data_IF_179205938722
#
_entry.id   IF_179205938722
#
_cell.length_a   1.000
_cell.length_b   1.000
_cell.length_c   1.000
_cell.angle_alpha   90.00
_cell.angle_beta   90.00
_cell.angle_gamma   90.00
#
_symmetry.space_group_name_H-M   'P 1'
#
loop_
_entity.id
_entity.type
_entity.pdbx_description
1 polymer ?
#
# COMPACT_ATOMS: atom_id res chain seq x y z
N UNK A 1 12.10 -25.33 -10.64
CA UNK A 1 12.14 -26.50 -11.29
C UNK A 1 10.54 -27.59 -11.91
N UNK A 2 9.95 -27.40 -10.53
CA UNK A 2 8.88 -28.12 -10.74
C UNK A 2 7.67 -27.28 -11.76
N UNK A 3 7.26 -26.28 -11.54
CA UNK A 3 6.82 -24.84 -12.17
C UNK A 3 7.10 -25.17 -13.42
N UNK A 4 8.22 -25.24 -13.91
CA UNK A 4 8.57 -25.15 -15.58
C UNK A 4 8.06 -26.36 -16.43
N UNK A 5 7.91 -27.58 -15.44
CA UNK A 5 7.62 -28.97 -16.22
C UNK A 5 5.97 -28.65 -16.16
N UNK A 6 5.41 -28.10 -15.02
CA UNK A 6 4.02 -28.14 -15.23
C UNK A 6 3.06 -27.38 -16.41
N UNK A 7 3.66 -25.99 -16.82
CA UNK A 7 3.41 -25.32 -17.69
C UNK A 7 3.84 -26.00 -19.13
N UNK A 8 5.40 -26.56 -19.30
CA UNK A 8 5.39 -27.99 -20.48
C UNK A 8 4.05 -28.78 -20.56
N UNK A 9 3.68 -29.16 -19.43
CA UNK A 9 2.85 -30.40 -19.41
C UNK A 9 1.42 -29.70 -19.85
N UNK A 10 1.21 -28.56 -19.71
CA UNK A 10 0.24 -28.33 -19.94
C UNK A 10 -0.01 -27.75 -21.47
N UNK A 11 1.20 -26.93 -21.88
CA UNK A 11 1.39 -27.08 -23.09
C UNK A 11 0.84 -28.07 -24.44
N UNK A 12 1.63 -29.12 -23.94
CA UNK A 12 1.55 -30.60 -24.65
C UNK A 12 0.09 -30.83 -24.41
N UNK A 13 -0.36 -30.56 -23.00
CA UNK A 13 -2.02 -31.33 -23.70
C UNK A 13 -2.71 -30.26 -24.31
N UNK A 14 -3.03 -29.02 -24.02
CA UNK A 14 -3.40 -28.49 -24.85
C UNK A 14 -3.09 -28.51 -26.69
N UNK A 15 -1.74 -28.54 -26.57
CA UNK A 15 -1.43 -28.89 -28.16
C UNK A 15 -1.71 -29.87 -28.94
N UNK A 16 -2.04 -31.19 -27.71
CA UNK A 16 -2.75 -32.32 -27.94
C UNK A 16 -3.88 -32.64 -28.44
N UNK A 17 -5.29 -31.78 -27.97
CA UNK A 17 -6.44 -31.63 -28.08
C UNK A 17 -6.84 -30.52 -29.13
N UNK A 18 -5.99 -29.40 -29.30
CA UNK A 18 -5.68 -28.95 -30.53
C UNK A 18 -5.59 -29.80 -32.02
N UNK A 19 -4.48 -30.94 -32.05
CA UNK A 19 -3.82 -31.64 -32.81
C UNK A 19 -5.19 -32.70 -32.85
N UNK A 20 -5.94 -33.34 -31.83
CA UNK A 20 -6.71 -33.91 -31.74
C UNK A 20 -7.92 -33.92 -32.81
N UNK A 21 -8.31 -32.12 -31.95
CA UNK A 21 -9.67 -31.71 -32.62
C UNK A 21 -9.56 -31.64 -33.90
N UNK A 22 -8.24 -30.89 -34.73
CA UNK A 22 -7.83 -30.84 -36.00
C UNK A 22 -7.86 -32.00 -36.85
N UNK A 23 -7.40 -33.05 -36.44
CA UNK A 23 -7.89 -34.49 -37.30
C UNK A 23 -8.89 -34.80 -37.24
N UNK A 24 -9.87 -35.17 -36.15
CA UNK A 24 -11.25 -35.51 -36.26
C UNK A 24 -11.80 -34.59 -37.16
N UNK A 25 -11.65 -33.25 -37.42
CA UNK A 25 -12.57 -31.78 -38.04
C UNK A 25 -11.90 -32.84 -39.53
N UNK A 26 -10.96 -32.70 -39.95
CA UNK A 26 -10.54 -34.02 -41.55
C UNK A 26 -11.15 -34.96 -41.80
N UNK A 27 -12.06 -35.47 -40.67
CA UNK A 27 -12.57 -36.61 -41.26
C UNK A 27 -13.96 -36.42 -41.35
N UNK A 28 -14.61 -35.08 -41.34
CA UNK A 28 -16.26 -35.11 -41.58
C UNK A 28 -16.60 -34.64 -42.78
N UNK A 29 -17.55 -35.51 -43.45
CA UNK A 29 -17.75 -35.23 -44.47
C UNK A 29 -17.81 -33.63 -45.42
N UNK A 30 -17.60 -33.62 -46.54
CA UNK A 30 -18.09 -31.87 -46.71
C UNK A 30 -18.83 -31.26 -46.17
N UNK A 31 -19.12 -30.57 -45.23
CA UNK A 31 -20.03 -29.86 -44.74
C UNK A 31 -19.90 -28.58 -45.68
N UNK A 32 -20.54 -28.31 -46.31
CA UNK A 32 -20.68 -27.07 -47.50
C UNK A 32 -21.01 -26.33 -46.05
N UNK A 33 -20.20 -24.93 -46.18
CA UNK A 33 -20.52 -23.51 -45.22
C UNK A 33 -21.92 -23.34 -45.48
N UNK A 34 -22.26 -22.76 -44.71
CA UNK A 34 -23.98 -22.61 -44.92
C UNK A 34 -24.15 -21.81 -46.12
N UNK A 35 -24.98 -22.63 -47.05
CA UNK A 35 -25.28 -21.43 -48.41
C UNK A 35 -26.62 -21.01 -48.18
N UNK A 36 -26.31 -19.07 -48.14
CA UNK A 36 -26.35 -18.84 -49.68
C UNK A 36 -24.90 -17.66 -49.51
N UNK A 37 -25.22 -17.01 -51.20
CA UNK A 37 -24.08 -16.30 -51.70
C UNK A 37 -24.23 -15.02 -50.56
N UNK A 38 -22.76 -14.45 -50.85
CA UNK A 38 -22.35 -13.33 -50.02
C UNK A 38 -22.73 -12.50 -49.38
N UNK A 39 -23.97 -12.27 -50.03
CA UNK A 39 -25.11 -11.00 -49.80
C UNK A 39 -26.37 -11.19 -49.12
N UNK A 40 -26.45 -12.42 -48.70
CA UNK A 40 -28.11 -12.99 -48.06
C UNK A 40 -28.18 -12.93 -46.53
N UNK A 41 -28.63 -11.81 -45.91
CA UNK A 41 -28.99 -11.61 -44.44
C UNK A 41 -29.35 -13.23 -43.75
N UNK A 42 -28.40 -13.75 -42.70
CA UNK A 42 -28.85 -15.00 -42.36
C UNK A 42 -29.87 -14.45 -41.63
N UNK A 43 -30.56 -15.93 -41.30
CA UNK A 43 -32.10 -15.36 -39.86
C UNK A 43 -31.69 -14.72 -38.99
N UNK A 44 -32.26 -13.83 -38.21
CA UNK A 44 -32.01 -13.10 -36.64
C UNK A 44 -31.03 -12.01 -36.99
N UNK A 45 -30.75 -11.84 -38.03
CA UNK A 45 -30.01 -10.71 -38.19
C UNK A 45 -27.86 -11.68 -37.96
N UNK A 46 -28.18 -12.07 -38.00
CA UNK A 46 -26.23 -13.24 -37.90
C UNK A 46 -25.68 -12.72 -39.47
N UNK A 47 -24.33 -12.58 -39.24
CA UNK A 47 -23.36 -13.36 -40.10
C UNK A 47 -22.57 -14.57 -39.89
N UNK A 48 -22.16 -14.77 -40.92
CA UNK A 48 -20.99 -16.21 -41.21
C UNK A 48 -20.68 -16.21 -42.25
N UNK A 49 -19.38 -16.01 -42.23
CA UNK A 49 -18.61 -16.27 -43.40
C UNK A 49 -16.98 -16.71 -42.96
N UNK A 50 -16.94 -18.22 -43.62
CA UNK A 50 -15.94 -18.95 -43.81
C UNK A 50 -16.24 -20.50 -43.32
N UNK A 51 -15.52 -21.06 -43.40
CA UNK A 51 -16.18 -23.10 -43.03
C UNK A 51 -16.44 -23.30 -41.72
N UNK A 52 -17.63 -23.71 -41.86
CA UNK A 52 -18.37 -24.20 -40.36
C UNK A 52 -18.47 -23.04 -39.82
N UNK A 53 -18.78 -21.95 -39.79
CA UNK A 53 -18.69 -20.92 -39.39
C UNK A 53 -20.70 -20.92 -38.97
N UNK A 54 -20.84 -20.58 -37.62
CA UNK A 54 -22.31 -20.91 -36.78
C UNK A 54 -23.14 -21.95 -37.17
N UNK A 55 -21.93 -22.83 -37.31
CA UNK A 55 -22.73 -24.36 -37.71
C UNK A 55 -23.78 -24.73 -37.41
N UNK A 56 -23.84 -24.67 -36.23
CA UNK A 56 -24.94 -25.50 -35.37
C UNK A 56 -25.80 -24.57 -34.84
N UNK A 57 -26.07 -23.06 -35.49
CA UNK A 57 -26.98 -22.22 -35.35
C UNK A 57 -28.19 -22.59 -35.36
N UNK A 58 -29.05 -22.47 -34.39
CA UNK A 58 -30.93 -22.63 -34.20
C UNK A 58 -31.78 -21.66 -33.83
N UNK A 59 -31.63 -21.02 -33.11
CA UNK A 59 -32.53 -20.05 -33.30
C UNK A 59 -31.76 -18.64 -32.41
N UNK A 60 -30.43 -18.39 -32.15
CA UNK A 60 -29.74 -17.46 -31.92
C UNK A 60 -29.75 -16.21 -32.92
N UNK A 61 -29.15 -15.06 -32.51
CA UNK A 61 -29.56 -13.80 -32.86
C UNK A 61 -28.19 -12.59 -32.90
N UNK A 62 -28.26 -11.72 -33.79
CA UNK A 62 -27.31 -11.07 -34.29
C UNK A 62 -25.93 -11.19 -33.44
N UNK A 63 -25.21 -12.45 -34.35
CA UNK A 63 -24.16 -13.17 -33.93
C UNK A 63 -23.43 -12.22 -35.66
N UNK A 64 -21.86 -12.16 -35.52
CA UNK A 64 -21.04 -12.41 -35.87
C UNK A 64 -20.12 -12.88 -35.75
N UNK A 65 -19.87 -14.06 -37.48
CA UNK A 65 -18.79 -14.99 -37.16
C UNK A 65 -17.99 -15.06 -38.66
N UNK A 66 -16.50 -15.02 -38.34
CA UNK A 66 -15.90 -14.67 -39.70
C UNK A 66 -14.56 -15.56 -39.41
N UNK A 67 -14.48 -16.68 -40.57
CA UNK A 67 -13.14 -17.17 -40.27
C UNK A 67 -13.73 -18.81 -39.36
N UNK A 68 -12.45 -19.81 -40.10
CA UNK A 68 -12.91 -21.60 -40.02
C UNK A 68 -13.35 -21.66 -38.57
N UNK A 69 -14.06 -22.26 -38.08
CA UNK A 69 -15.23 -22.49 -37.16
C UNK A 69 -15.51 -21.76 -36.17
N UNK A 70 -15.65 -20.51 -36.33
CA UNK A 70 -15.88 -19.33 -35.72
C UNK A 70 -17.58 -19.47 -35.26
N UNK A 71 -17.82 -19.27 -33.87
CA UNK A 71 -18.84 -19.21 -33.22
C UNK A 71 -19.89 -21.14 -33.35
N UNK A 72 -18.77 -21.84 -34.09
CA UNK A 72 -19.66 -22.97 -34.28
C UNK A 72 -20.49 -24.13 -33.72
N UNK A 73 -20.31 -24.24 -32.80
CA UNK A 73 -21.06 -24.24 -31.29
C UNK A 73 -22.33 -23.63 -31.19
N UNK A 74 -22.47 -22.47 -31.62
CA UNK A 74 -23.15 -21.71 -30.54
C UNK A 74 -24.97 -22.08 -31.13
N UNK A 75 -25.79 -22.35 -30.43
CA UNK A 75 -27.06 -22.63 -30.96
C UNK A 75 -28.04 -21.35 -30.59
N UNK A 76 -28.23 -21.20 -29.54
CA UNK A 76 -28.75 -20.08 -29.63
C UNK A 76 -28.30 -18.55 -28.72
N UNK A 77 -26.90 -18.60 -28.46
CA UNK A 77 -26.36 -17.64 -27.81
C UNK A 77 -26.43 -16.57 -29.14
N UNK A 78 -26.65 -15.29 -28.12
CA UNK A 78 -27.09 -13.94 -28.98
C UNK A 78 -25.91 -13.00 -28.96
N UNK A 79 -25.84 -12.09 -29.82
CA UNK A 79 -24.61 -10.89 -29.45
C UNK A 79 -23.30 -11.19 -29.66
N UNK A 80 -23.23 -12.58 -29.90
CA UNK A 80 -21.78 -12.78 -30.07
C UNK A 80 -21.02 -12.06 -31.19
N UNK A 81 -19.64 -11.79 -31.03
CA UNK A 81 -19.01 -11.20 -32.14
C UNK A 81 -17.77 -12.74 -32.53
N UNK A 82 -17.49 -13.09 -33.42
CA UNK A 82 -16.13 -14.00 -33.14
C UNK A 82 -15.41 -13.72 -35.06
N UNK A 83 -13.99 -13.09 -34.66
CA UNK A 83 -13.51 -12.71 -36.42
C UNK A 83 -12.16 -13.42 -36.15
N UNK A 84 -11.89 -14.61 -37.08
CA UNK A 84 -10.83 -15.63 -36.51
C UNK A 84 -11.31 -16.90 -36.75
N UNK A 85 -9.88 -17.92 -37.11
CA UNK A 85 -10.19 -19.06 -36.82
C UNK A 85 -10.38 -19.63 -35.43
N UNK A 86 -11.21 -20.33 -35.30
CA UNK A 86 -11.87 -21.21 -33.70
C UNK A 86 -12.36 -20.42 -32.93
N UNK A 87 -12.75 -18.81 -33.25
CA UNK A 87 -12.89 -17.86 -32.03
C UNK A 87 -14.19 -18.65 -31.48
N UNK A 88 -14.81 -18.32 -30.51
CA UNK A 88 -15.40 -18.96 -29.53
C UNK A 88 -16.18 -20.18 -30.45
N UNK A 89 -15.25 -21.26 -30.65
CA UNK A 89 -15.75 -22.37 -31.03
C UNK A 89 -16.96 -23.38 -30.31
N UNK A 90 -16.78 -23.73 -28.89
CA UNK A 90 -17.58 -24.19 -28.04
C UNK A 90 -18.66 -23.41 -27.41
N UNK A 91 -18.37 -22.73 -27.46
CA UNK A 91 -19.30 -21.30 -27.25
C UNK A 91 -20.85 -21.52 -27.16
N UNK A 92 -21.79 -21.38 -26.40
CA UNK A 92 -22.82 -21.87 -25.94
C UNK A 92 -23.70 -19.94 -25.32
N UNK A 93 -22.72 -19.34 -24.82
CA UNK A 93 -22.75 -17.98 -24.09
C UNK A 93 -23.20 -16.48 -24.90
N UNK A 94 -23.11 -15.72 -24.49
CA UNK A 94 -23.70 -14.71 -25.03
C UNK A 94 -22.79 -13.37 -24.83
N UNK A 95 -23.04 -12.69 -25.87
CA UNK A 95 -22.61 -11.23 -25.69
C UNK A 95 -21.16 -10.99 -25.69
N UNK A 96 -20.53 -12.12 -26.37
CA UNK A 96 -18.82 -12.37 -26.18
C UNK A 96 -18.59 -11.48 -26.76
N UNK A 97 -17.19 -10.88 -27.38
CA UNK A 97 -16.53 -10.70 -28.33
C UNK A 97 -14.82 -11.23 -28.55
N UNK A 98 -14.73 -11.89 -29.93
CA UNK A 98 -13.37 -12.59 -29.83
C UNK A 98 -13.19 -12.24 -31.19
N UNK A 99 -11.78 -11.70 -31.21
CA UNK A 99 -10.88 -11.54 -32.51
C UNK A 99 -9.56 -11.88 -32.05
N UNK A 100 -9.54 -12.71 -33.14
CA UNK A 100 -7.89 -13.39 -33.50
C UNK A 100 -8.11 -14.79 -32.95
N UNK A 101 -7.12 -15.66 -33.79
CA UNK A 101 -7.27 -17.23 -33.78
C UNK A 101 -7.28 -17.71 -32.40
N UNK A 102 -7.73 -18.50 -32.33
CA UNK A 102 -8.59 -19.43 -31.09
C UNK A 102 -9.05 -18.18 -30.02
N UNK A 103 -9.63 -17.22 -29.92
CA UNK A 103 -9.68 -16.52 -28.96
C UNK A 103 -10.92 -16.71 -28.67
N UNK A 104 -11.17 -17.08 -27.05
CA UNK A 104 -12.33 -17.73 -26.60
C UNK A 104 -12.75 -18.82 -27.02
N UNK A 105 -11.56 -19.91 -27.30
CA UNK A 105 -11.90 -21.23 -28.28
C UNK A 105 -12.90 -22.13 -27.28
N UNK A 106 -12.15 -22.24 -26.15
CA UNK A 106 -13.28 -22.95 -25.23
C UNK A 106 -14.13 -22.91 -24.52
N UNK A 107 -14.86 -21.69 -24.24
CA UNK A 107 -16.10 -20.52 -23.77
C UNK A 107 -16.83 -21.54 -23.77
N UNK A 108 -17.71 -22.15 -22.90
CA UNK A 108 -18.92 -23.08 -22.96
C UNK A 108 -20.03 -22.31 -22.78
N UNK A 109 -19.86 -22.02 -21.72
CA UNK A 109 -21.28 -20.86 -20.80
C UNK A 109 -20.91 -18.94 -20.39
N UNK A 110 -19.69 -19.54 -20.45
CA UNK A 110 -19.73 -17.63 -20.57
C UNK A 110 -20.00 -16.39 -20.92
N UNK A 111 -20.48 -15.49 -20.57
CA UNK A 111 -20.89 -14.55 -21.13
C UNK A 111 -20.01 -12.97 -20.92
N UNK A 112 -20.45 -11.89 -21.78
CA UNK A 112 -19.60 -10.62 -21.59
C UNK A 112 -18.06 -10.87 -21.74
N UNK A 113 -17.68 -11.99 -22.55
CA UNK A 113 -16.00 -11.36 -22.67
C UNK A 113 -15.70 -10.51 -23.43
N UNK A 114 -14.72 -10.47 -23.30
CA UNK A 114 -13.93 -9.42 -24.72
C UNK A 114 -12.78 -10.14 -25.00
N UNK A 115 -12.38 -10.92 -25.77
CA UNK A 115 -10.92 -11.27 -26.39
C UNK A 115 -10.73 -10.86 -27.51
N UNK A 116 -9.15 -9.76 -27.68
CA UNK A 116 -8.41 -9.45 -28.81
C UNK A 116 -7.24 -9.99 -28.60
N UNK A 117 -6.92 -11.01 -29.57
CA UNK A 117 -5.26 -11.54 -29.33
C UNK A 117 -5.71 -12.62 -29.55
N UNK A 118 -4.88 -13.60 -30.19
CA UNK A 118 -4.39 -14.60 -31.08
C UNK A 118 -4.44 -15.48 -29.13
N UNK A 119 -4.62 -16.37 -29.05
CA UNK A 119 -5.23 -17.26 -27.73
C UNK A 119 -5.67 -16.78 -26.59
N UNK A 120 -6.17 -15.25 -26.40
CA UNK A 120 -6.83 -14.78 -25.30
C UNK A 120 -7.98 -15.24 -25.11
N UNK A 121 -8.35 -15.38 -23.50
CA UNK A 121 -9.00 -16.30 -22.91
C UNK A 121 -9.28 -17.54 -23.52
N UNK A 122 -7.89 -18.11 -23.64
CA UNK A 122 -7.85 -19.21 -24.32
C UNK A 122 -8.75 -20.65 -24.02
N UNK A 123 -8.86 -21.18 -22.76
CA UNK A 123 -9.16 -22.04 -21.75
C UNK A 123 -10.66 -21.55 -20.80
N UNK A 124 -11.18 -20.12 -21.44
CA UNK A 124 -12.24 -19.55 -20.57
C UNK A 124 -13.56 -20.75 -20.69
N UNK A 125 -14.14 -21.41 -19.66
CA UNK A 125 -14.94 -22.09 -19.91
C UNK A 125 -16.17 -21.18 -18.97
N UNK A 126 -16.24 -21.12 -18.29
CA UNK A 126 -17.53 -20.41 -17.66
C UNK A 126 -17.33 -18.94 -16.65
N UNK A 127 -16.33 -18.33 -17.60
CA UNK A 127 -15.97 -17.26 -16.69
C UNK A 127 -16.34 -15.94 -17.34
N UNK A 128 -17.17 -14.91 -16.63
CA UNK A 128 -17.89 -14.18 -17.04
C UNK A 128 -16.92 -12.64 -17.15
N UNK A 129 -17.39 -11.79 -17.98
CA UNK A 129 -16.95 -9.96 -17.87
C UNK A 129 -15.50 -9.94 -18.10
N UNK A 130 -14.92 -10.71 -18.69
CA UNK A 130 -13.46 -10.78 -18.38
C UNK A 130 -12.86 -9.48 -19.95
N UNK A 131 -12.20 -9.01 -19.60
CA UNK A 131 -11.55 -8.01 -20.58
C UNK A 131 -10.28 -8.90 -21.22
N UNK A 132 -9.73 -9.34 -22.17
CA UNK A 132 -8.29 -9.87 -22.47
C UNK A 132 -7.80 -9.11 -23.92
N UNK A 133 -7.11 -8.56 -24.07
CA UNK A 133 -6.32 -7.40 -25.22
C UNK A 133 -4.99 -8.00 -25.46
N UNK A 134 -4.68 -8.48 -25.85
CA UNK A 134 -3.08 -8.94 -26.37
C UNK A 134 -2.71 -10.71 -26.37
N UNK A 135 -1.78 -11.49 -27.02
CA UNK A 135 -1.89 -12.77 -27.55
C UNK A 135 -1.73 -13.75 -25.87
N UNK A 136 -2.41 -14.40 -26.05
CA UNK A 136 -1.90 -15.49 -24.72
C UNK A 136 -2.83 -14.44 -23.03
N UNK A 137 -3.09 -13.62 -23.49
CA UNK A 137 -4.38 -12.91 -22.41
C UNK A 137 -5.21 -13.62 -21.72
N UNK A 138 -4.95 -13.60 -20.11
CA UNK A 138 -5.80 -14.61 -19.64
C UNK A 138 -5.89 -16.08 -20.01
N UNK A 139 -4.98 -16.44 -20.75
CA UNK A 139 -4.85 -17.80 -21.53
C UNK A 139 -5.47 -19.33 -20.53
N UNK A 140 -5.40 -19.34 -19.11
CA UNK A 140 -5.67 -20.61 -18.45
C UNK A 140 -6.52 -19.63 -17.82
N UNK A 141 -7.50 -18.86 -18.13
CA UNK A 141 -9.00 -18.74 -16.91
C UNK A 141 -10.07 -19.71 -17.53
N UNK A 142 -10.43 -20.04 -16.22
CA UNK A 142 -11.20 -21.19 -16.48
C UNK A 142 -12.83 -20.38 -15.65
N UNK A 143 -13.18 -20.11 -14.69
CA UNK A 143 -14.18 -19.93 -13.95
C UNK A 143 -13.94 -18.40 -13.05
N UNK A 144 -12.47 -18.15 -13.45
CA UNK A 144 -12.47 -16.20 -13.52
C UNK A 144 -13.66 -15.81 -13.95
N UNK A 145 -13.65 -14.45 -12.90
CA UNK A 145 -14.70 -12.97 -13.49
C UNK A 145 -13.95 -11.86 -13.46
N UNK A 146 -14.60 -10.93 -14.00
CA UNK A 146 -14.40 -9.37 -13.87
C UNK A 146 -12.85 -8.96 -13.85
N UNK A 147 -11.97 -10.02 -14.68
CA UNK A 147 -11.01 -9.59 -14.57
C UNK A 147 -10.93 -8.59 -16.02
N UNK A 148 -9.94 -7.46 -15.76
CA UNK A 148 -8.91 -6.19 -16.92
C UNK A 148 -7.55 -7.01 -17.02
N UNK A 149 -7.39 -7.38 -18.10
CA UNK A 149 -5.70 -7.41 -18.79
C UNK A 149 -5.61 -7.34 -19.98
N UNK A 150 -4.51 -6.32 -20.60
CA UNK A 150 -4.47 -5.79 -21.25
C UNK A 150 -2.69 -6.43 -21.56
N UNK A 151 -1.83 -6.55 -22.49
CA UNK A 151 -0.83 -6.85 -22.70
C UNK A 151 -0.31 -8.59 -22.92
N UNK A 152 0.73 -8.68 -23.39
CA UNK A 152 1.37 -9.78 -23.46
C UNK A 152 1.66 -11.24 -22.71
N UNK A 153 0.30 -12.33 -22.67
CA UNK A 153 0.29 -13.11 -21.78
C UNK A 153 0.60 -12.70 -20.06
N UNK A 154 -0.65 -11.02 -20.09
CA UNK A 154 -1.11 -10.43 -18.63
C UNK A 154 -2.25 -11.56 -17.86
N UNK A 155 -1.72 -11.83 -17.16
CA UNK A 155 -3.00 -12.38 -16.10
C UNK A 155 -2.71 -14.15 -16.90
N UNK A 156 -1.78 -14.65 -17.58
CA UNK A 156 -1.44 -15.88 -17.85
C UNK A 156 -2.13 -17.09 -17.34
N UNK A 157 -1.63 -16.82 -16.19
CA UNK A 157 -1.52 -18.38 -15.44
C UNK A 157 -3.08 -18.34 -14.83
N UNK A 158 -4.13 -17.14 -14.86
CA UNK A 158 -5.00 -16.73 -13.59
C UNK A 158 -6.29 -18.24 -14.49
N UNK A 159 -6.56 -18.90 -13.19
CA UNK A 159 -7.92 -19.98 -13.18
C UNK A 159 -9.19 -19.35 -12.82
N UNK A 160 -9.39 -18.91 -11.42
CA UNK A 160 -11.02 -18.99 -10.53
C UNK A 160 -10.74 -17.50 -10.21
N UNK A 161 -9.42 -16.68 -9.91
CA UNK A 161 -9.68 -15.42 -9.31
C UNK A 161 -10.48 -14.20 -10.34
N UNK A 162 -10.77 -13.39 -9.94
CA UNK A 162 -11.87 -12.42 -10.31
C UNK A 162 -11.28 -11.22 -9.54
N UNK A 163 -12.33 -9.83 -10.36
CA UNK A 163 -11.81 -8.39 -9.87
C UNK A 163 -10.38 -8.36 -10.03
N UNK A 164 -9.62 -8.68 -10.40
CA UNK A 164 -8.22 -8.01 -10.91
C UNK A 164 -7.44 -7.30 -12.36
N UNK A 165 -6.91 -6.56 -12.16
CA UNK A 165 -6.74 -5.15 -13.06
C UNK A 165 -4.95 -5.67 -13.74
N UNK A 166 -4.91 -6.12 -14.80
CA UNK A 166 -3.29 -6.54 -15.21
C UNK A 166 -3.27 -5.51 -16.69
N UNK A 167 -2.79 -4.58 -16.83
CA UNK A 167 -1.72 -3.58 -17.91
C UNK A 167 -0.31 -3.76 -18.01
N UNK A 168 0.04 -4.36 -18.86
CA UNK A 168 1.78 -4.78 -19.19
C UNK A 168 2.25 -6.20 -19.75
N UNK A 169 2.96 -6.17 -20.07
CA UNK A 169 3.75 -7.33 -20.55
C UNK A 169 3.71 -8.09 -19.40
N UNK A 170 3.59 -9.20 -19.38
CA UNK A 170 3.41 -10.85 -18.22
C UNK A 170 2.93 -9.79 -16.71
N UNK A 171 2.33 -8.79 -16.91
CA UNK A 171 1.58 -7.90 -15.29
C UNK A 171 0.35 -9.32 -14.84
N UNK A 172 0.95 -9.43 -13.71
CA UNK A 172 0.09 -10.84 -12.91
C UNK A 172 -0.10 -12.39 -13.63
N UNK A 173 1.51 -11.97 -14.07
CA UNK A 173 1.47 -13.56 -14.97
C UNK A 173 1.44 -15.19 -14.23
N UNK A 174 1.77 -15.04 -12.63
CA UNK A 174 2.04 -16.18 -11.79
C UNK A 174 0.23 -16.69 -11.05
N UNK A 175 -0.62 -15.03 -11.27
CA UNK A 175 -1.68 -15.16 -10.79
C UNK A 175 -2.68 -16.62 -11.09
N UNK A 176 -2.89 -17.17 -9.96
CA UNK A 176 -4.00 -18.10 -9.70
C UNK A 176 -5.52 -18.17 -9.26
N UNK A 177 -5.33 -17.82 -8.06
CA UNK A 177 -6.53 -17.69 -7.35
C UNK A 177 -6.38 -16.39 -6.48
N UNK A 178 -5.41 -15.65 -6.32
CA UNK A 178 -5.43 -14.23 -5.90
C UNK A 178 -6.16 -13.39 -6.87
N UNK A 179 -7.48 -12.60 -5.60
CA UNK A 179 -8.27 -11.68 -6.53
C UNK A 179 -8.28 -10.05 -5.51
N UNK A 180 -8.85 -9.20 -6.24
CA UNK A 180 -8.73 -7.48 -6.53
C UNK A 180 -7.06 -6.71 -6.62
N UNK A 181 -6.51 -7.37 -7.05
CA UNK A 181 -5.03 -6.96 -7.52
C UNK A 181 -5.02 -5.84 -8.63
N UNK A 182 -4.37 -5.28 -8.35
CA UNK A 182 -4.26 -4.29 -9.81
C UNK A 182 -2.84 -3.62 -9.70
N UNK A 183 -2.04 -4.38 -11.10
CA UNK A 183 -0.68 -4.58 -11.68
C UNK A 183 -0.67 -3.89 -13.11
N UNK A 184 -0.22 -2.57 -13.12
CA UNK A 184 0.06 -1.46 -13.88
C UNK A 184 1.61 -1.52 -14.20
N UNK A 185 2.11 -1.91 -15.30
CA UNK A 185 3.47 -1.92 -15.55
C UNK A 185 3.96 -3.54 -16.36
N UNK A 186 4.98 -3.36 -16.91
CA UNK A 186 5.58 -4.79 -17.41
C UNK A 186 5.98 -5.11 -16.60
N UNK A 187 6.09 -6.58 -15.94
CA UNK A 187 6.35 -7.68 -15.16
C UNK A 187 5.85 -7.04 -13.46
N UNK A 188 4.79 -6.33 -13.35
CA UNK A 188 4.12 -6.17 -11.74
C UNK A 188 3.44 -7.27 -11.32
N UNK A 189 3.71 -6.98 -10.14
CA UNK A 189 3.28 -8.36 -9.51
C UNK A 189 3.20 -9.96 -10.27
N UNK A 190 4.45 -10.00 -11.06
CA UNK A 190 4.52 -11.07 -11.80
C UNK A 190 4.78 -12.50 -10.73
N UNK A 191 5.10 -12.52 -10.02
CA UNK A 191 5.45 -13.86 -8.99
C UNK A 191 4.48 -13.53 -8.30
N UNK A 192 3.20 -13.04 -8.35
CA UNK A 192 2.02 -12.96 -7.43
C UNK A 192 1.25 -14.29 -7.69
N UNK A 193 0.85 -15.54 -6.69
CA UNK A 193 0.33 -16.44 -7.07
C UNK A 193 -1.37 -16.88 -6.53
N UNK A 194 -1.36 -15.87 -5.36
CA UNK A 194 -2.49 -16.13 -4.33
C UNK A 194 -2.67 -14.78 -3.02
N UNK A 195 -1.84 -13.82 -3.56
CA UNK A 195 -1.57 -12.87 -2.85
C UNK A 195 -3.34 -12.07 -3.48
N UNK A 196 -4.08 -11.37 -2.26
CA UNK A 196 -5.24 -10.77 -2.81
C UNK A 196 -4.91 -9.15 -2.17
N UNK A 197 -5.62 -8.14 -3.20
CA UNK A 197 -5.38 -6.83 -2.68
C UNK A 197 -4.33 -5.89 -2.94
N UNK A 198 -3.55 -6.26 -4.02
CA UNK A 198 -2.23 -5.60 -4.30
C UNK A 198 -2.26 -4.44 -4.98
N UNK A 199 -1.67 -3.30 -4.54
CA UNK A 199 -1.68 -2.60 -5.82
C UNK A 199 -0.31 -2.66 -6.42
N UNK A 200 0.22 -2.65 -7.52
CA UNK A 200 1.08 -2.33 -8.14
C UNK A 200 1.68 -1.17 -9.71
N UNK A 201 2.03 -0.04 -9.61
CA UNK A 201 2.48 0.55 -10.71
C UNK A 201 3.70 0.87 -10.79
N UNK A 202 4.04 0.32 -12.32
CA UNK A 202 5.67 0.35 -12.57
C UNK A 202 6.08 -0.57 -13.07
N UNK A 203 6.87 -0.60 -14.23
CA UNK A 203 7.88 -1.69 -14.46
C UNK A 203 8.71 -2.91 -13.41
N UNK A 204 8.22 -3.84 -13.03
CA UNK A 204 8.36 -4.81 -12.30
C UNK A 204 8.37 -4.25 -10.48
N UNK A 205 7.42 -3.51 -10.53
CA UNK A 205 6.63 -3.00 -9.28
C UNK A 205 5.73 -4.34 -8.53
N UNK A 206 6.25 -4.91 -7.22
CA UNK A 206 5.87 -5.88 -6.69
C UNK A 206 5.96 -7.07 -7.18
N UNK A 207 7.24 -7.02 -7.78
CA UNK A 207 7.69 -8.81 -8.70
C UNK A 207 8.02 -9.84 -8.08
N UNK A 208 8.05 -9.82 -6.71
CA UNK A 208 8.54 -10.65 -5.73
C UNK A 208 7.41 -10.78 -4.73
N UNK A 209 6.18 -10.31 -4.89
CA UNK A 209 5.36 -10.27 -3.75
C UNK A 209 4.60 -11.66 -4.05
N UNK A 210 4.07 -12.17 -2.84
CA UNK A 210 3.15 -13.28 -3.06
C UNK A 210 2.30 -13.23 -1.54
N UNK A 211 2.42 -12.32 -1.26
CA UNK A 211 1.32 -12.12 0.43
C UNK A 211 0.32 -10.61 -0.17
N UNK A 212 -0.70 -10.28 0.84
CA UNK A 212 -1.40 -9.49 0.43
C UNK A 212 -1.44 -8.17 0.75
N UNK A 213 -2.42 -7.34 0.61
CA UNK A 213 -2.49 -5.75 0.74
C UNK A 213 -1.34 -4.76 0.41
N UNK A 214 -0.58 -5.02 -0.11
CA UNK A 214 0.44 -4.09 -0.36
C UNK A 214 0.60 -3.26 -2.03
N UNK A 215 1.02 -2.37 -1.22
CA UNK A 215 1.60 -1.37 -2.39
C UNK A 215 2.93 -0.37 -2.73
N UNK A 216 2.76 -0.98 -4.50
CA UNK A 216 4.22 -0.71 -4.59
C UNK A 216 4.03 0.24 -5.88
N UNK A 217 5.04 1.51 -5.55
CA UNK A 217 4.69 2.43 -6.89
C UNK A 217 6.23 3.00 -6.95
N UNK A 218 6.43 2.78 -8.52
CA UNK A 218 7.39 2.90 -9.02
C UNK A 218 8.21 2.07 -9.44
N UNK A 219 8.98 2.01 -11.09
CA UNK A 219 9.61 1.23 -11.24
C UNK A 219 10.90 0.47 -10.29
N UNK A 220 11.18 -1.12 -10.15
CA UNK A 220 11.68 -1.98 -10.29
C UNK A 220 11.41 -1.80 -7.91
N UNK A 221 10.31 -1.77 -7.52
CA UNK A 221 10.37 -1.47 -6.15
C UNK A 221 9.78 -2.86 -6.24
N UNK A 222 10.73 -4.11 -6.12
CA UNK A 222 10.21 -5.17 -6.11
C UNK A 222 9.26 -6.17 -4.86
N UNK A 223 9.60 -5.61 -3.76
CA UNK A 223 8.74 -5.97 -2.73
C UNK A 223 9.51 -7.18 -2.10
N UNK A 224 9.22 -7.61 -1.36
CA UNK A 224 9.69 -9.21 -0.41
C UNK A 224 8.52 -10.40 -0.81
N UNK A 225 8.98 -12.01 -0.89
CA UNK A 225 8.34 -12.90 -1.19
C UNK A 225 7.22 -12.81 0.64
N UNK A 226 6.13 -13.02 0.53
CA UNK A 226 5.09 -13.46 1.57
C UNK A 226 5.23 -11.98 2.48
N UNK A 227 5.38 -10.78 1.88
CA UNK A 227 5.14 -9.27 2.83
C UNK A 227 3.59 -9.42 2.83
N UNK A 228 2.82 -8.78 3.15
CA UNK A 228 1.73 -8.47 3.47
C UNK A 228 1.13 -6.83 3.95
N UNK A 229 0.33 -6.20 3.69
CA UNK A 229 0.20 -5.14 4.26
C UNK A 229 1.29 -3.61 4.42
N UNK A 230 2.56 -4.05 3.45
CA UNK A 230 3.52 -3.15 3.31
C UNK A 230 3.33 -1.97 2.23
N UNK A 231 3.48 -0.78 2.01
CA UNK A 231 3.86 0.32 1.05
C UNK A 231 4.65 0.88 1.42
N UNK A 232 5.37 0.32 -0.50
CA UNK A 232 6.84 1.43 -1.08
C UNK A 232 6.56 2.26 -2.34
N UNK A 233 7.08 3.55 -2.09
CA UNK A 233 6.88 4.28 -2.69
C UNK A 233 8.81 4.74 -3.62
N UNK A 234 8.54 4.49 -4.60
CA UNK A 234 10.12 5.07 -4.89
C UNK A 234 10.64 6.20 -4.74
N UNK A 235 11.80 6.23 -4.62
CA UNK A 235 12.88 7.45 -4.38
C UNK A 235 12.03 8.07 -2.88
N UNK A 236 11.41 7.67 -2.35
CA UNK A 236 10.75 8.60 -1.17
C UNK A 236 11.99 8.55 0.25
N UNK A 237 12.91 7.91 0.43
CA UNK A 237 14.06 7.82 1.44
C UNK A 237 14.85 8.66 0.93
N UNK A 238 15.31 8.57 -0.21
CA UNK A 238 16.07 9.54 -1.37
C UNK A 238 16.16 10.82 -1.38
N UNK A 239 14.70 10.91 -1.74
CA UNK A 239 13.95 12.54 -1.88
C UNK A 239 14.30 13.68 -0.60
N UNK A 240 15.16 14.48 -0.63
CA UNK A 240 15.68 15.43 0.24
C UNK A 240 14.26 16.95 0.63
N UNK A 241 13.41 17.01 1.52
CA UNK A 241 12.02 17.60 1.75
C UNK A 241 12.81 18.75 3.11
N UNK A 242 12.85 19.86 2.83
CA UNK A 242 12.93 21.09 4.01
C UNK A 242 11.85 21.50 4.67
N UNK A 243 10.16 21.26 4.02
CA UNK A 243 9.32 22.18 4.93
C UNK A 243 8.78 21.41 5.92
N UNK A 244 7.87 20.26 5.16
CA UNK A 244 6.71 19.54 5.92
C UNK A 244 7.07 18.36 6.98
N UNK A 245 7.17 18.23 7.84
CA UNK A 245 6.65 16.76 8.40
C UNK A 245 5.77 15.69 7.46
N UNK A 246 5.50 14.42 7.36
CA UNK A 246 4.46 14.22 6.59
C UNK A 246 3.85 13.01 7.28
N UNK A 247 2.97 13.01 7.72
CA UNK A 247 2.30 12.67 9.12
C UNK A 247 0.99 11.34 8.36
N UNK A 248 0.77 10.24 9.20
CA UNK A 248 -1.05 9.19 8.39
C UNK A 248 -1.45 9.35 9.81
N UNK A 249 -2.44 9.76 9.29
CA UNK A 249 -3.80 9.38 10.26
C UNK A 249 -4.42 8.15 10.08
N UNK A 250 -5.17 7.90 11.60
CA UNK A 250 -6.00 6.92 11.34
C UNK A 250 -6.96 5.90 11.03
N UNK A 251 -7.24 6.69 9.85
CA UNK A 251 -8.03 6.50 8.91
C UNK A 251 -7.42 7.00 7.46
N UNK A 252 -5.91 6.56 7.82
CA UNK A 252 -4.77 6.22 6.65
C UNK A 252 -4.35 7.16 5.22
N UNK A 253 -4.83 8.75 5.76
CA UNK A 253 -4.80 10.25 4.93
C UNK A 253 -3.44 10.15 5.23
N UNK A 254 -2.76 10.81 4.26
CA UNK A 254 -1.24 11.51 4.20
C UNK A 254 -1.34 12.73 4.24
N UNK A 255 -0.70 13.37 5.16
CA UNK A 255 -0.93 14.75 5.07
C UNK A 255 0.15 15.96 6.44
N UNK A 256 -0.27 16.91 6.53
CA UNK A 256 1.21 17.79 7.06
C UNK A 256 -0.14 18.97 8.62
N UNK A 257 1.04 18.31 9.55
CA UNK A 257 0.32 19.19 10.96
C UNK A 257 0.66 20.41 10.45
N UNK A 258 -0.82 21.57 10.57
CA UNK A 258 -0.50 22.76 10.58
C UNK A 258 -0.66 23.85 12.26
N UNK A 259 -0.03 24.44 12.68
CA UNK A 259 0.42 25.24 13.57
C UNK A 259 -0.90 26.46 13.56
N UNK A 260 -0.83 26.81 12.41
CA UNK A 260 -2.03 28.18 11.82
C UNK A 260 -2.80 28.01 12.61
N UNK A 261 -2.93 29.17 13.70
CA UNK A 261 -4.86 29.09 13.92
C UNK A 261 -5.55 29.13 13.70
N UNK A 262 -5.56 29.54 12.48
CA UNK A 262 -6.88 28.82 11.50
C UNK A 262 -7.74 27.91 11.27
N UNK A 263 -6.79 26.64 12.33
CA UNK A 263 -7.10 25.19 12.25
C UNK A 263 -7.23 25.18 13.60
N UNK A 264 -7.35 25.54 14.80
CA UNK A 264 -7.01 26.03 16.12
C UNK A 264 -8.02 26.60 16.94
N UNK A 265 -8.81 26.06 17.99
CA UNK A 265 -9.75 26.12 18.16
C UNK A 265 -9.80 26.31 19.89
N UNK A 266 -9.87 26.87 20.73
CA UNK A 266 -10.01 26.91 22.38
C UNK A 266 -8.86 27.16 22.75
N UNK A 267 -8.11 28.39 21.73
CA UNK A 267 -6.41 28.11 22.20
C UNK A 267 -6.14 28.75 24.04
N UNK A 268 -5.66 28.34 25.07
CA UNK A 268 -5.38 28.57 26.04
C UNK A 268 -3.63 28.33 26.65
N UNK A 269 -3.28 29.34 27.30
CA UNK A 269 -1.69 28.84 27.95
C UNK A 269 -2.25 27.16 28.61
N UNK A 270 -0.81 26.75 28.63
CA UNK A 270 -0.67 25.09 29.31
C UNK A 270 -0.29 25.34 30.70
N UNK A 271 -0.30 26.28 30.75
CA UNK A 271 0.10 26.20 32.71
C UNK A 271 0.77 24.92 33.33
N UNK A 272 -0.38 24.24 34.00
CA UNK A 272 0.29 23.23 34.72
C UNK A 272 0.02 21.91 34.09
N UNK A 273 -0.45 22.20 32.87
CA UNK A 273 -0.70 20.46 31.37
C UNK A 273 0.68 19.82 31.33
N UNK A 274 1.87 20.68 31.05
CA UNK A 274 2.94 20.42 31.09
C UNK A 274 4.07 19.91 32.30
N UNK A 275 3.25 19.64 33.68
CA UNK A 275 4.15 19.19 34.64
C UNK A 275 4.00 17.45 34.38
N UNK A 276 3.43 17.03 33.29
CA UNK A 276 3.21 15.63 32.89
C UNK A 276 4.33 15.18 32.90
N UNK A 277 5.13 15.53 32.08
CA UNK A 277 6.46 15.80 31.63
C UNK A 277 7.61 14.89 32.53
N UNK A 278 7.87 15.34 33.65
CA UNK A 278 8.05 15.13 34.56
C UNK A 278 7.87 13.74 35.17
N UNK A 279 7.07 12.93 34.54
CA UNK A 279 6.92 11.76 35.38
C UNK A 279 7.27 10.46 33.90
N UNK A 280 7.47 11.47 33.02
CA UNK A 280 7.98 10.55 31.96
C UNK A 280 9.69 9.88 31.57
N UNK A 281 9.40 8.57 31.45
CA UNK A 281 10.67 7.99 31.52
C UNK A 281 11.59 7.48 30.43
N UNK A 282 12.10 8.13 29.76
CA UNK A 282 12.97 8.01 28.44
C UNK A 282 13.95 6.41 28.30
N UNK A 283 13.74 6.22 27.83
CA UNK A 283 14.63 4.94 27.40
C UNK A 283 15.38 4.73 26.23
N UNK A 284 16.71 4.13 25.92
CA UNK A 284 16.73 3.71 25.33
C UNK A 284 16.18 2.03 24.38
N UNK A 285 16.72 1.84 23.31
CA UNK A 285 16.05 0.37 22.95
C UNK A 285 16.37 -0.09 21.89
N UNK A 286 15.84 -1.75 20.94
CA UNK A 286 16.43 -1.66 19.64
C UNK A 286 15.00 -2.38 19.02
N UNK A 287 14.24 -1.95 17.87
CA UNK A 287 13.32 -2.67 17.55
C UNK A 287 13.29 -4.48 17.50
N UNK A 288 12.51 -4.77 16.87
CA UNK A 288 12.59 -6.60 16.71
C UNK A 288 12.87 -6.91 15.59
N UNK A 289 13.91 -7.67 15.13
CA UNK A 289 14.94 -7.80 13.90
C UNK A 289 13.37 -8.15 12.53
N UNK A 290 12.30 -8.12 12.77
CA UNK A 290 11.56 -8.26 11.85
C UNK A 290 10.65 -6.42 11.32
N UNK A 291 10.97 -5.94 12.57
CA UNK A 291 10.63 -4.27 11.68
C UNK A 291 12.59 -3.74 11.27
N UNK A 292 13.51 -3.70 12.26
CA UNK A 292 14.76 -3.16 11.62
C UNK A 292 15.97 -4.57 12.06
N UNK A 293 16.30 -5.40 10.85
CA UNK A 293 17.02 -6.19 10.73
C UNK A 293 18.53 -5.47 10.95
N UNK A 294 18.66 -4.29 11.17
CA UNK A 294 19.92 -3.83 11.74
C UNK A 294 20.13 -3.87 13.61
N UNK A 295 18.94 -3.70 14.02
CA UNK A 295 18.75 -3.68 15.67
C UNK A 295 19.51 -2.51 16.13
N UNK A 296 19.54 -1.22 15.14
CA UNK A 296 20.19 -0.38 15.34
C UNK A 296 19.59 0.45 16.90
N UNK A 297 20.58 0.92 17.52
CA UNK A 297 20.51 1.64 19.09
C UNK A 297 19.57 2.93 18.67
N UNK A 298 17.95 3.08 19.66
CA UNK A 298 17.26 3.95 19.52
C UNK A 298 17.05 4.95 20.92
N UNK A 299 16.17 6.07 20.88
CA UNK A 299 15.98 6.62 22.03
C UNK A 299 14.60 6.93 22.22
N UNK A 300 13.85 6.88 22.96
CA UNK A 300 12.32 7.51 22.56
C UNK A 300 11.73 7.21 24.29
N UNK A 301 10.44 7.32 24.26
CA UNK A 301 9.83 7.13 25.49
C UNK A 301 8.41 5.73 24.73
N UNK A 302 8.17 4.98 25.85
CA UNK A 302 7.28 3.89 25.52
C UNK A 302 5.78 4.53 25.53
N UNK A 303 5.21 4.18 24.70
CA UNK A 303 3.90 4.98 24.33
C UNK A 303 2.47 4.09 25.43
N UNK A 304 2.65 2.94 26.28
CA UNK A 304 1.80 2.45 26.91
C UNK A 304 2.48 2.84 28.18
N UNK A 305 3.66 3.33 28.80
CA UNK A 305 4.32 4.15 29.83
C UNK A 305 3.86 5.77 29.75
N UNK A 306 3.90 6.15 28.71
CA UNK A 306 2.93 7.94 28.90
C UNK A 306 1.36 7.60 28.75
N UNK A 307 1.15 6.55 28.58
CA UNK A 307 -0.03 7.29 27.78
C UNK A 307 -1.11 6.82 29.60
N UNK A 308 -0.10 6.18 30.47
CA UNK A 308 -0.25 5.93 31.90
C UNK A 308 -0.22 7.21 32.43
N UNK A 309 0.71 8.06 32.18
CA UNK A 309 0.75 9.45 32.60
C UNK A 309 -0.21 10.43 32.31
N UNK A 310 0.16 10.20 30.73
CA UNK A 310 -1.18 11.77 29.85
C UNK A 310 -1.69 10.87 28.86
N UNK A 311 -3.01 10.99 28.53
CA UNK A 311 -3.48 9.73 27.22
C UNK A 311 -3.39 10.67 26.39
N UNK A 312 -3.48 11.99 26.39
CA UNK A 312 -3.51 13.00 25.56
C UNK A 312 -2.09 13.11 24.40
N UNK A 313 -0.54 12.24 24.85
CA UNK A 313 0.07 12.64 24.49
C UNK A 313 0.82 10.99 23.35
N UNK A 314 -0.40 10.44 23.50
CA UNK A 314 -0.10 8.93 22.88
C UNK A 314 -1.43 9.43 21.89
N UNK A 315 -1.26 8.50 20.07
CA UNK A 315 -2.09 7.97 19.44
C UNK A 315 -2.17 6.45 19.58
N UNK A 316 -3.99 6.00 19.78
CA UNK A 316 -3.89 4.70 19.55
C UNK A 316 -3.71 4.26 18.53
N UNK A 317 -3.49 2.78 18.26
CA UNK A 317 -3.83 1.60 16.93
C UNK A 317 -5.37 1.71 16.45
N UNK A 318 -5.84 0.93 15.71
CA UNK A 318 -7.42 0.88 15.34
C UNK A 318 -8.19 -0.22 16.08
N UNK A 319 -7.38 -0.67 17.18
CA UNK A 319 -7.98 -1.38 18.54
C UNK A 319 -8.43 -0.68 19.79
N UNK A 320 -7.64 0.88 19.85
CA UNK A 320 -7.22 1.66 20.93
C UNK A 320 -6.46 1.41 21.71
N UNK A 321 -5.14 0.75 21.10
CA UNK A 321 -4.25 0.46 22.54
C UNK A 321 -2.96 1.18 21.85
N UNK A 322 -2.53 2.15 23.09
CA UNK A 322 -1.43 3.05 22.52
C UNK A 322 -0.19 2.52 21.50
N UNK A 323 0.06 3.18 20.93
CA UNK A 323 0.77 3.11 19.55
C UNK A 323 2.21 3.72 19.43
N UNK A 324 2.02 5.33 19.32
CA UNK A 324 2.77 6.32 18.83
C UNK A 324 2.38 7.39 20.08
N UNK A 325 3.93 8.07 20.60
CA UNK A 325 3.96 9.27 21.09
C UNK A 325 4.21 10.89 20.43
N UNK A 326 3.22 10.89 20.39
CA UNK A 326 3.08 12.75 19.99
C UNK A 326 4.10 13.38 20.21
N UNK A 327 5.61 13.32 19.84
CA UNK A 327 6.51 13.95 20.71
C UNK A 327 6.30 15.69 20.28
N UNK A 328 5.71 15.75 19.16
CA UNK A 328 5.22 17.35 18.78
C UNK A 328 4.86 17.85 20.35
N UNK A 329 3.98 17.12 20.33
CA UNK A 329 3.35 17.71 21.78
C UNK A 329 3.99 18.04 23.29
N UNK A 330 4.77 16.55 23.02
CA UNK A 330 6.31 16.78 24.21
C UNK A 330 7.11 18.27 24.30
N UNK A 331 7.55 17.99 22.78
CA UNK A 331 8.16 19.15 22.85
C UNK A 331 7.81 20.38 23.12
N UNK A 332 6.53 21.22 22.57
CA UNK A 332 5.66 22.02 23.23
C UNK A 332 5.46 21.94 24.65
N UNK A 333 5.11 20.81 25.23
CA UNK A 333 5.47 21.27 26.98
C UNK A 333 6.89 21.14 27.66
N UNK A 334 8.05 20.70 27.12
CA UNK A 334 9.37 20.89 27.18
C UNK A 334 9.45 22.32 27.34
N UNK A 335 9.43 22.88 26.24
CA UNK A 335 9.36 24.65 26.25
C UNK A 335 8.74 25.07 26.98
N UNK A 336 7.11 24.94 27.80
CA UNK A 336 6.31 25.47 29.01
C UNK A 336 7.48 25.28 30.24
N UNK A 337 7.99 24.18 30.32
CA UNK A 337 8.56 23.72 31.48
C UNK A 337 10.18 24.45 31.52
N UNK A 338 10.51 24.51 30.67
CA UNK A 338 12.01 25.77 30.21
C UNK A 338 12.16 26.82 30.60
N UNK A 339 10.49 27.32 30.03
CA UNK A 339 10.27 29.00 30.15
C UNK A 339 9.96 28.92 31.93
N UNK A 340 9.18 28.22 32.47
CA UNK A 340 8.91 27.78 33.61
C UNK A 340 10.32 28.62 34.73
N UNK A 341 11.21 27.18 34.37
CA UNK A 341 12.54 27.15 35.07
C UNK A 341 13.19 28.35 34.58
N UNK A 342 13.51 29.13 33.72
CA UNK A 342 14.30 30.06 33.16
C UNK A 342 13.71 31.59 34.27
N UNK A 343 12.21 31.60 34.31
CA UNK A 343 11.93 32.51 35.54
C UNK A 343 12.26 32.21 36.77
N UNK A 344 12.39 30.95 36.92
CA UNK A 344 12.73 30.89 38.50
C UNK A 344 14.23 31.18 39.06
N UNK A 345 15.21 30.64 37.51
CA UNK A 345 16.33 30.86 37.79
C UNK A 345 16.74 33.05 38.46
N UNK A 346 16.18 33.42 37.21
CA UNK A 346 15.98 34.76 37.28
C UNK A 346 15.74 35.46 38.50
N UNK A 347 14.28 34.97 39.04
CA UNK A 347 14.21 35.31 40.78
C UNK A 347 15.32 35.13 41.28
N UNK A 348 15.74 33.55 41.49
CA UNK A 348 17.00 33.46 42.09
C UNK A 348 17.98 33.87 42.28
N UNK A 349 18.50 34.41 41.16
CA UNK A 349 19.21 35.36 40.68
C UNK A 349 19.02 36.73 41.19
N UNK A 350 18.18 37.63 41.28
CA UNK A 350 17.68 38.30 42.07
C UNK A 350 17.50 38.40 43.19
N UNK A 351 17.09 37.41 43.86
CA UNK A 351 17.34 37.21 45.57
C UNK A 351 18.58 37.12 45.91
N UNK A 352 19.44 36.47 45.29
CA UNK A 352 21.29 35.95 45.48
C UNK A 352 21.69 37.79 45.45
N UNK A 353 21.20 38.54 44.52
CA UNK A 353 22.11 39.95 44.49
C UNK A 353 21.08 40.62 45.71
N UNK A 354 20.02 40.44 45.98
CA UNK A 354 19.57 41.65 47.42
C UNK A 354 20.24 40.81 48.26
N UNK A 355 20.57 39.21 48.70
CA UNK A 355 21.87 38.65 49.90
C UNK A 355 22.65 38.94 49.80
N UNK A 356 23.14 39.19 48.54
CA UNK A 356 24.44 39.87 48.81
C UNK A 356 24.52 41.68 49.30
N UNK A 357 24.03 42.09 48.58
CA UNK A 357 23.75 43.51 49.23
C UNK A 357 23.76 43.33 50.41
N UNK A 358 22.88 42.40 51.01
CA UNK A 358 22.36 42.38 52.46
C UNK A 358 24.02 42.00 53.31
N UNK A 359 24.13 41.36 52.85
CA UNK A 359 26.07 40.39 53.42
C UNK A 359 26.68 41.63 53.32
N UNK A 360 26.98 42.68 52.71
CA UNK A 360 28.03 43.51 52.28
C UNK A 360 27.61 44.70 53.38
N UNK A 361 26.41 45.22 53.63
CA UNK A 361 25.87 45.96 54.54
C UNK A 361 26.11 45.58 56.01
N UNK A 362 25.71 44.21 56.29
CA UNK A 362 25.96 43.76 57.57
C UNK A 362 27.48 43.44 57.93
N UNK A 363 28.42 43.23 56.73
CA UNK A 363 29.41 43.15 57.28
C UNK A 363 30.18 44.56 57.46
N UNK A 364 29.84 45.70 56.90
CA UNK A 364 30.38 47.33 57.66
C UNK A 364 29.64 47.24 58.43
N UNK A 365 27.98 47.22 59.07
CA UNK A 365 27.96 47.32 60.55
C UNK A 365 28.58 46.60 61.14
N UNK A 366 29.09 44.88 61.18
CA UNK A 366 29.68 44.38 62.37
C UNK A 366 31.49 45.10 62.18
N UNK A 367 31.71 45.51 61.00
CA UNK A 367 33.16 46.05 60.90
C UNK A 367 32.97 47.42 61.69
N UNK A 368 32.08 48.60 62.17
CA UNK A 368 31.99 49.50 62.35
C UNK A 368 31.97 49.26 64.33
N UNK A 369 31.11 48.39 64.36
CA UNK A 369 31.25 47.75 65.61
C UNK A 369 31.96 47.04 66.44
N UNK A 370 32.92 46.14 65.62
CA UNK A 370 34.61 46.04 66.16
C UNK A 370 35.27 47.11 66.70
N UNK A 371 35.13 48.05 65.34
CA UNK A 371 35.97 49.34 65.74
C UNK A 371 35.36 50.15 67.21
N UNK A 372 34.13 50.43 67.53
CA UNK A 372 33.56 50.97 68.53
C UNK A 372 34.13 49.79 69.62
N UNK A 373 33.87 48.39 69.77
CA UNK A 373 34.65 47.91 70.75
C UNK A 373 35.97 48.05 71.25
N UNK A 374 36.74 48.20 70.17
CA UNK A 374 38.17 48.63 70.09
C UNK A 374 38.15 49.96 70.88
N UNK A 375 37.80 50.91 70.73
CA UNK A 375 37.65 52.30 70.98
C UNK A 375 36.92 52.07 72.76
N UNK A 376 36.25 51.48 72.63
CA UNK A 376 36.01 51.21 74.20
C UNK A 376 36.42 50.46 75.10
N UNK A 377 37.59 49.25 74.66
CA UNK A 377 38.47 48.70 75.26
C UNK A 377 39.80 49.62 75.42
N UNK A 378 40.11 50.64 74.08
CA UNK A 378 41.33 51.61 74.78
C UNK A 378 41.38 52.32 75.87
N UNK A 379 40.33 52.60 76.02
CA UNK A 379 39.64 53.49 76.76
C UNK A 379 39.73 52.88 78.23
N UNK A 380 39.32 51.63 78.67
CA UNK A 380 39.11 50.89 79.63
C UNK A 380 40.84 50.47 80.03
N UNK A 381 41.26 50.23 79.10
CA UNK A 381 42.44 50.02 79.59
C UNK A 381 43.35 51.63 80.09
N UNK A 382 43.22 52.51 79.67
CA UNK A 382 43.46 53.58 80.28
C UNK A 382 43.07 53.72 80.99
N UNK A 383 42.06 53.60 81.82
CA UNK A 383 41.46 53.70 83.10
C UNK A 383 41.73 52.68 84.30
N UNK A 384 42.24 51.84 83.56
CA UNK A 384 42.28 50.65 84.79
C UNK A 384 43.97 50.79 85.03
N UNK A 385 45.26 51.54 84.85
CA UNK A 385 46.48 52.10 85.38
C UNK A 385 45.82 52.86 86.49
N UNK A 386 44.96 54.13 86.19
CA UNK A 386 45.16 54.89 87.25
C UNK A 386 44.34 54.43 88.67
N UNK A 387 43.54 53.68 88.70
CA UNK A 387 43.39 52.87 89.62
C UNK A 387 44.10 52.26 91.08
N UNK A 388 45.40 51.38 90.61
CA UNK A 388 45.85 50.72 91.28
C UNK A 388 47.64 51.39 91.36
N UNK A 389 47.08 52.82 91.32
CA UNK A 389 48.17 53.60 91.86
C UNK A 389 47.78 54.45 93.17
N UNK A 390 47.11 54.49 93.56
CA UNK A 390 46.27 55.30 94.91
C UNK A 390 45.62 53.57 96.25
N UNK A 391 46.56 52.77 96.68
CA UNK A 391 47.11 52.12 97.66
C UNK A 391 48.07 52.25 98.39
#
# INVERSE_FOLDING_TARGET
>A
MKTFNQIQQGRKLSAYVIATLLAWVGLLPNAEAVSPAPDGGYPGGNTAEGRNALLSLTVGTYNTAVGLFSLMSNQEGQFNTGVGAGTLLASTGQQNTATGAGALLSNTTGVKNTANGTFALFNNADGNSNTASGVGTLFNNTTGFNNTANGYNALLSNTTAGDNTAVGTTALFSNTTGEFNTAIGSQALRDNVAGDSNTAIGDSAGFNITGSGNVCIGAGVNGVAGESNITRIRNVYESVATERAVYVTSDNRIGTLSSSRRYKEQIKPMEKASEAIHELRPVSFRYKKEIDPTRSLSFGLIAEEVARVSPDLVTPDQEGKPQTVRYEAVNAMLLNEFLKEHRKVQEQANTVAELKNEIANLTVTVRDQATQIQKVTSQLEVITPKMVENN
#
